data_IF_834924211713
#
_entry.id   IF_834924211713
#
_cell.length_a   1.000
_cell.length_b   1.000
_cell.length_c   1.000
_cell.angle_alpha   90.00
_cell.angle_beta   90.00
_cell.angle_gamma   90.00
#
_symmetry.space_group_name_H-M   'P 1'
#
loop_
_entity.id
_entity.type
_entity.pdbx_description
1 polymer ?
#
# COMPACT_ATOMS: atom_id res chain seq x y z
N UNK A 1 17.05 5.38 9.17
CA UNK A 1 16.94 5.31 10.70
C UNK A 1 14.75 4.99 11.22
N UNK A 2 14.40 5.27 9.78
CA UNK A 2 13.05 4.83 10.20
C UNK A 2 12.28 3.79 10.17
N UNK A 3 13.18 2.58 9.70
CA UNK A 3 12.26 1.19 9.45
C UNK A 3 12.58 0.05 10.73
N UNK A 4 13.08 0.54 11.65
CA UNK A 4 13.33 0.28 12.92
C UNK A 4 12.20 0.04 13.42
N UNK A 5 11.09 0.81 13.83
CA UNK A 5 9.94 0.95 15.24
C UNK A 5 8.73 -0.10 14.68
N UNK A 6 9.05 -0.52 13.43
CA UNK A 6 7.23 -1.28 13.21
C UNK A 6 8.17 -2.98 13.83
N UNK A 7 9.30 -3.26 14.07
CA UNK A 7 9.82 -4.47 14.20
C UNK A 7 9.44 -5.13 15.86
N UNK A 8 9.74 -3.70 16.43
CA UNK A 8 9.69 -4.12 17.94
C UNK A 8 8.71 -3.88 18.81
N UNK A 9 7.33 -3.69 18.16
CA UNK A 9 5.95 -3.66 18.91
C UNK A 9 5.53 -4.64 18.76
N UNK A 10 5.45 -6.15 17.99
CA UNK A 10 4.41 -6.92 18.05
C UNK A 10 4.25 -8.22 18.65
N UNK A 11 5.51 -7.74 20.20
CA UNK A 11 5.53 -9.09 21.40
C UNK A 11 4.69 -8.22 22.38
N UNK A 12 3.53 -7.29 22.35
CA UNK A 12 3.30 -6.68 23.86
C UNK A 12 2.01 -6.22 23.71
N UNK A 13 1.04 -6.54 22.66
CA UNK A 13 -0.38 -6.09 22.58
C UNK A 13 -1.17 -7.43 21.92
N UNK A 14 -1.60 -8.41 23.18
CA UNK A 14 -2.42 -9.16 23.40
C UNK A 14 -3.39 -8.16 24.61
N UNK A 15 -4.30 -7.28 23.91
CA UNK A 15 -5.49 -6.41 24.46
C UNK A 15 -6.47 -6.23 23.57
N UNK A 16 -7.44 -7.09 23.73
CA UNK A 16 -9.02 -7.11 23.00
C UNK A 16 -9.36 -5.87 22.01
N UNK A 17 -9.29 -6.38 21.06
CA UNK A 17 -9.88 -6.17 19.93
C UNK A 17 -10.92 -6.92 19.80
N UNK A 18 -12.30 -6.56 19.75
CA UNK A 18 -13.93 -7.05 19.60
C UNK A 18 -13.50 -7.46 18.08
N UNK A 19 -13.80 -8.62 17.65
CA UNK A 19 -13.91 -8.97 16.44
C UNK A 19 -14.94 -8.00 15.90
N UNK A 20 -14.85 -7.23 14.87
CA UNK A 20 -15.28 -6.43 13.95
C UNK A 20 -15.91 -7.71 13.05
N UNK A 21 -16.86 -8.30 13.62
CA UNK A 21 -18.20 -9.00 12.56
C UNK A 21 -19.22 -7.71 12.33
N UNK A 22 -18.38 -6.89 11.65
CA UNK A 22 -19.83 -6.23 10.44
C UNK A 22 -19.49 -6.49 9.33
N UNK A 23 -20.53 -7.59 8.73
CA UNK A 23 -21.03 -8.04 7.72
C UNK A 23 -20.84 -7.15 6.59
N UNK A 24 -19.21 -7.41 6.19
CA UNK A 24 -19.28 -6.65 4.58
C UNK A 24 -19.95 -7.45 3.49
N UNK A 25 -21.32 -7.34 3.34
CA UNK A 25 -21.51 -8.16 2.14
C UNK A 25 -20.95 -8.10 0.65
N UNK A 26 -19.93 -9.58 0.81
CA UNK A 26 -19.12 -9.43 -0.22
C UNK A 26 -20.14 -9.96 -1.20
N UNK A 27 -20.51 -9.47 -1.60
CA UNK A 27 -21.23 -9.37 -3.37
C UNK A 27 -20.48 -8.78 -4.20
N UNK A 28 -18.72 -9.36 -3.93
CA UNK A 28 -17.89 -10.06 -5.02
C UNK A 28 -18.70 -11.58 -5.38
N UNK A 29 -18.89 -11.57 -6.48
CA UNK A 29 -19.43 -12.31 -7.40
C UNK A 29 -18.22 -13.89 -7.10
N UNK A 30 -18.63 -14.89 -6.74
CA UNK A 30 -17.37 -15.49 -6.27
C UNK A 30 -17.69 -16.42 -7.87
N UNK A 31 -16.87 -15.75 -8.59
CA UNK A 31 -16.72 -16.22 -10.57
C UNK A 31 -15.85 -15.18 -11.27
N UNK A 32 -14.87 -14.58 -10.22
CA UNK A 32 -13.37 -14.44 -10.59
C UNK A 32 -13.04 -15.63 -10.69
N UNK A 33 -13.19 -16.45 -12.18
CA UNK A 33 -12.41 -17.72 -12.65
C UNK A 33 -11.34 -17.45 -12.74
N UNK A 34 -10.68 -18.50 -12.06
CA UNK A 34 -9.42 -19.26 -12.20
C UNK A 34 -9.33 -18.46 -13.81
N UNK A 35 -8.05 -18.26 -14.02
CA UNK A 35 -7.69 -17.89 -15.57
C UNK A 35 -7.60 -16.70 -16.39
N UNK A 36 -7.81 -15.90 -15.84
CA UNK A 36 -7.63 -14.13 -16.60
C UNK A 36 -6.71 -13.20 -15.64
N UNK A 37 -5.89 -13.54 -14.81
CA UNK A 37 -5.12 -12.68 -13.81
C UNK A 37 -4.11 -12.16 -14.95
N UNK A 38 -3.72 -12.45 -15.77
CA UNK A 38 -2.77 -12.02 -16.63
C UNK A 38 -3.46 -11.14 -17.78
N UNK A 39 -4.48 -11.45 -18.17
CA UNK A 39 -5.12 -10.79 -18.97
C UNK A 39 -5.89 -9.39 -18.61
N UNK A 40 -6.22 -9.34 -17.36
CA UNK A 40 -6.67 -8.34 -16.45
C UNK A 40 -5.64 -7.23 -15.85
N UNK A 41 -4.53 -7.72 -15.55
CA UNK A 41 -3.09 -7.30 -15.60
C UNK A 41 -2.23 -6.20 -16.54
N UNK A 42 -3.03 -7.06 -17.67
CA UNK A 42 -2.42 -6.23 -19.06
C UNK A 42 -3.23 -5.31 -19.40
N UNK A 43 -4.64 -5.04 -18.91
CA UNK A 43 -5.53 -4.09 -19.01
C UNK A 43 -5.27 -2.74 -18.52
N UNK A 44 -4.33 -3.12 -17.45
CA UNK A 44 -3.63 -1.47 -16.33
C UNK A 44 -2.68 -1.13 -17.25
N UNK A 45 -2.64 0.20 -17.91
CA UNK A 45 -1.67 1.03 -18.31
C UNK A 45 -0.29 1.02 -17.95
N UNK A 46 0.42 0.76 -17.03
CA UNK A 46 1.40 0.82 -16.01
C UNK A 46 1.65 -0.43 -16.31
N UNK A 47 1.44 -1.81 -16.89
CA UNK A 47 1.51 -2.96 -17.57
C UNK A 47 1.71 -2.79 -18.50
N UNK A 48 0.79 -2.13 -19.73
CA UNK A 48 1.29 -2.40 -21.34
C UNK A 48 2.28 -0.87 -21.16
N UNK A 49 2.48 -0.13 -20.69
CA UNK A 49 3.51 0.49 -20.77
C UNK A 49 4.88 0.56 -20.18
N UNK A 50 4.63 -0.28 -19.04
CA UNK A 50 5.91 -0.39 -18.22
C UNK A 50 6.67 -1.81 -18.35
N UNK A 51 5.95 -2.72 -19.03
CA UNK A 51 6.48 -4.39 -18.79
C UNK A 51 7.33 -4.70 -20.53
N UNK A 52 8.42 -4.03 -20.75
CA UNK A 52 9.46 -4.60 -21.89
C UNK A 52 9.83 -6.23 -21.76
N UNK A 53 10.76 -6.57 -22.43
CA UNK A 53 11.53 -8.30 -22.19
C UNK A 53 12.63 -7.60 -21.45
N UNK A 54 12.52 -8.27 -20.27
CA UNK A 54 13.51 -8.11 -18.96
C UNK A 54 15.05 -9.11 -19.72
N UNK A 55 16.02 -8.23 -19.83
CA UNK A 55 17.29 -9.30 -20.04
C UNK A 55 18.29 -9.58 -18.74
N UNK A 56 17.22 -9.41 -17.55
CA UNK A 56 17.69 -10.31 -16.34
C UNK A 56 19.27 -9.65 -16.12
N UNK A 57 19.22 -8.82 -15.98
CA UNK A 57 20.76 -7.88 -15.52
C UNK A 57 20.64 -8.26 -14.29
N UNK A 58 19.66 -7.60 -13.18
CA UNK A 58 19.40 -7.50 -11.89
C UNK A 58 19.54 -6.15 -11.70
N UNK A 59 19.75 -5.23 -12.10
CA UNK A 59 19.95 -3.40 -11.72
C UNK A 59 18.60 -2.81 -10.78
N UNK A 60 17.48 -3.69 -10.91
CA UNK A 60 16.66 -2.73 -10.46
C UNK A 60 16.61 -3.42 -8.91
N UNK A 61 16.92 -5.04 -9.04
CA UNK A 61 17.51 -5.40 -7.53
C UNK A 61 18.46 -4.51 -6.58
N UNK A 62 19.86 -4.60 -7.12
CA UNK A 62 20.91 -3.85 -7.03
C UNK A 62 20.65 -2.42 -6.41
N UNK A 63 19.48 -1.57 -7.07
CA UNK A 63 19.30 -0.38 -6.41
C UNK A 63 18.28 -0.11 -5.74
N UNK A 64 17.63 -1.19 -5.43
CA UNK A 64 16.19 -1.17 -4.71
C UNK A 64 16.84 -1.15 -2.73
N UNK A 65 16.66 -0.42 -2.07
CA UNK A 65 15.99 -0.05 -1.14
C UNK A 65 15.49 -1.61 -0.24
N UNK A 66 14.45 -1.63 -0.63
CA UNK A 66 13.33 -2.30 -0.07
C UNK A 66 14.68 -4.30 -0.17
N UNK A 67 15.20 -4.43 -1.36
CA UNK A 67 15.81 -5.30 -1.27
C UNK A 67 17.00 -5.32 -0.34
N UNK A 68 17.55 -4.26 0.58
CA UNK A 68 18.48 -4.52 1.42
C UNK A 68 18.10 -4.60 3.09
N UNK A 69 16.94 -4.65 2.83
CA UNK A 69 16.24 -5.05 4.71
C UNK A 69 15.40 -6.20 4.79
N UNK A 70 15.06 -6.76 3.04
CA UNK A 70 13.79 -7.55 2.90
C UNK A 70 14.32 -8.99 2.01
N UNK A 71 13.80 -9.73 1.80
CA UNK A 71 13.96 -10.70 0.80
C UNK A 71 13.27 -10.12 -0.66
N UNK A 72 13.68 -9.12 -1.28
CA UNK A 72 12.53 -8.75 -2.00
C UNK A 72 13.57 -8.67 -3.25
N UNK A 73 12.78 -8.99 -4.33
CA UNK A 73 13.62 -9.09 -5.74
C UNK A 73 12.76 -8.72 -6.34
N UNK A 74 12.64 -6.95 -7.17
CA UNK A 74 11.61 -6.72 -8.17
C UNK A 74 12.31 -7.18 -9.63
N UNK A 75 13.56 -7.67 -9.88
CA UNK A 75 13.73 -8.27 -10.84
C UNK A 75 12.82 -10.00 -11.64
N UNK A 76 12.63 -10.91 -10.15
CA UNK A 76 12.08 -12.28 -10.43
C UNK A 76 10.18 -11.76 -10.24
N UNK A 77 9.90 -10.50 -9.57
CA UNK A 77 8.27 -9.85 -9.60
C UNK A 77 7.99 -9.68 -11.46
N UNK A 78 8.82 -9.31 -11.90
CA UNK A 78 8.76 -9.00 -13.37
C UNK A 78 9.53 -10.43 -14.69
N UNK A 79 9.65 -10.75 -14.04
CA UNK A 79 9.80 -12.41 -14.67
C UNK A 79 8.89 -12.99 -14.35
N UNK A 80 8.07 -13.18 -13.30
CA UNK A 80 6.66 -13.80 -13.13
C UNK A 80 5.56 -13.42 -13.92
N UNK A 81 5.68 -12.06 -13.93
CA UNK A 81 4.68 -11.46 -15.13
C UNK A 81 4.82 -12.09 -16.52
N UNK A 82 6.10 -11.77 -16.66
CA UNK A 82 6.60 -11.74 -18.04
C UNK A 82 6.45 -13.57 -18.89
N UNK A 83 6.45 -14.30 -17.63
CA UNK A 83 6.34 -15.67 -18.23
C UNK A 83 4.77 -16.23 -18.03
N UNK A 84 3.75 -15.41 -17.68
CA UNK A 84 2.54 -15.66 -18.03
C UNK A 84 1.96 -16.80 -17.38
N UNK A 85 2.15 -17.18 -16.42
CA UNK A 85 1.95 -18.24 -15.13
C UNK A 85 1.02 -17.71 -14.34
N UNK A 86 -0.32 -18.25 -14.57
CA UNK A 86 -1.44 -17.80 -13.66
C UNK A 86 -1.53 -18.59 -12.70
N UNK A 87 -0.70 -19.63 -12.30
CA UNK A 87 -0.55 -20.05 -10.88
C UNK A 87 0.50 -19.60 -10.16
N UNK A 88 2.09 -19.14 -10.81
CA UNK A 88 2.81 -18.15 -10.33
C UNK A 88 2.35 -16.75 -9.77
N UNK A 89 1.30 -16.28 -10.80
CA UNK A 89 0.87 -14.89 -10.45
C UNK A 89 -0.20 -14.48 -9.54
N UNK A 90 -0.95 -15.98 -9.33
CA UNK A 90 -1.63 -16.20 -7.95
C UNK A 90 -0.85 -16.16 -6.85
N UNK A 91 -0.21 -16.85 -6.62
CA UNK A 91 0.76 -17.15 -5.81
C UNK A 91 1.71 -15.68 -5.08
N UNK A 92 1.97 -14.95 -5.89
CA UNK A 92 2.52 -14.16 -6.51
C UNK A 92 2.16 -12.93 -5.48
N UNK A 93 0.62 -12.76 -6.27
CA UNK A 93 -0.38 -11.71 -5.30
C UNK A 93 -1.13 -12.22 -3.89
N UNK A 94 -1.17 -13.08 -3.37
CA UNK A 94 -1.14 -13.67 -2.06
C UNK A 94 -0.18 -13.61 -1.26
N UNK A 95 0.90 -13.64 -1.99
CA UNK A 95 2.09 -13.28 -0.56
C UNK A 95 2.41 -11.66 -0.25
N UNK A 96 3.24 -11.49 0.98
CA UNK A 96 3.92 -10.41 1.35
C UNK A 96 4.40 -9.26 0.50
N UNK A 97 5.27 -10.11 -0.97
CA UNK A 97 6.38 -9.87 -1.68
C UNK A 97 6.10 -8.59 -2.63
N UNK A 98 4.95 -8.54 -3.05
CA UNK A 98 4.35 -7.25 -3.37
C UNK A 98 4.49 -6.12 -2.40
N UNK A 99 4.05 -6.00 -1.32
CA UNK A 99 3.80 -4.79 -0.44
C UNK A 99 5.18 -4.28 0.05
N UNK A 100 6.39 -4.91 -0.01
CA UNK A 100 7.63 -4.45 0.18
C UNK A 100 8.37 -3.37 -0.36
N UNK A 101 7.32 -2.71 -1.67
CA UNK A 101 7.77 -1.95 -2.72
C UNK A 101 7.55 -0.83 -2.19
N UNK A 102 8.34 0.30 -1.60
CA UNK A 102 8.27 1.62 -1.23
C UNK A 102 8.00 2.53 -2.50
N UNK A 103 7.23 2.16 -3.73
CA UNK A 103 7.37 2.86 -4.37
C UNK A 103 8.25 4.09 -5.07
N UNK A 104 9.41 3.81 -4.38
CA UNK A 104 10.31 5.01 -4.77
C UNK A 104 10.97 5.95 -6.30
N UNK A 105 10.83 4.58 -7.48
CA UNK A 105 11.17 4.49 -8.58
C UNK A 105 12.78 4.00 -9.16
N UNK A 106 12.99 4.10 -8.17
CA UNK A 106 14.60 3.27 -8.95
C UNK A 106 15.05 2.90 -9.34
N UNK A 107 14.05 1.83 -9.60
CA UNK A 107 14.10 0.96 -10.70
C UNK A 107 13.46 1.04 -11.76
N UNK A 108 13.23 2.17 -12.26
CA UNK A 108 12.19 2.20 -13.36
C UNK A 108 13.49 2.99 -13.91
N UNK A 109 13.78 3.99 -14.01
CA UNK A 109 15.07 5.23 -14.16
C UNK A 109 16.19 4.86 -14.67
N UNK A 110 16.95 3.45 -14.11
CA UNK A 110 18.33 2.66 -14.48
C UNK A 110 17.88 1.54 -15.32
N UNK A 111 16.76 1.11 -15.29
CA UNK A 111 16.59 -0.05 -15.92
C UNK A 111 16.65 0.11 -17.60
N UNK A 112 17.62 -0.70 -18.05
CA UNK A 112 18.62 -0.69 -19.47
C UNK A 112 17.59 -0.78 -20.80
N UNK A 113 16.51 -1.61 -19.96
CA UNK A 113 15.10 -2.07 -21.22
C UNK A 113 14.32 -1.29 -21.18
N UNK A 114 14.06 -0.36 -20.20
CA UNK A 114 12.69 0.68 -20.02
C UNK A 114 11.77 -0.05 -19.23
N UNK A 115 11.95 -1.26 -18.55
CA UNK A 115 11.11 -1.58 -17.63
C UNK A 115 10.85 -0.80 -16.81
N UNK A 116 9.70 -0.91 -16.07
CA UNK A 116 9.08 -0.43 -14.79
C UNK A 116 8.74 -0.88 -13.91
N UNK A 117 9.48 -1.75 -13.18
CA UNK A 117 9.05 -2.59 -12.19
C UNK A 117 8.58 -2.05 -11.03
N UNK A 118 8.78 -0.73 -10.09
CA UNK A 118 7.74 -0.40 -9.85
C UNK A 118 6.30 0.37 -10.19
N UNK A 119 6.26 0.59 -11.34
CA UNK A 119 4.78 0.76 -11.69
C UNK A 119 3.90 -0.82 -11.79
N UNK A 120 4.74 -1.88 -12.37
CA UNK A 120 4.06 -3.11 -12.48
C UNK A 120 3.42 -3.57 -11.41
N UNK A 121 4.39 -3.77 -9.86
CA UNK A 121 4.21 -3.77 -8.83
C UNK A 121 2.57 -3.08 -8.00
N UNK A 122 2.56 -1.99 -8.62
CA UNK A 122 1.55 -0.78 -8.40
C UNK A 122 0.33 -1.72 -9.07
N UNK A 123 0.56 -2.26 -9.87
CA UNK A 123 -0.88 -2.80 -10.54
C UNK A 123 -0.48 -3.67 -10.47
N UNK A 124 0.37 -4.50 -9.91
CA UNK A 124 -0.31 -5.87 -9.20
C UNK A 124 -0.91 -5.79 -7.64
N UNK A 125 -0.49 -5.03 -7.05
CA UNK A 125 -1.01 -4.71 -5.87
C UNK A 125 -2.86 -4.21 -5.86
N UNK A 126 -2.82 -3.51 -7.07
CA UNK A 126 -4.35 -3.15 -7.42
C UNK A 126 -5.32 -4.26 -7.67
N UNK A 127 -4.59 -5.14 -8.71
CA UNK A 127 -5.59 -6.48 -8.81
C UNK A 127 -5.21 -7.58 -7.68
N UNK A 128 -4.51 -7.58 -6.91
CA UNK A 128 -4.41 -7.77 -5.75
C UNK A 128 -5.74 -7.28 -4.19
N UNK A 129 -6.17 -6.17 -4.62
CA UNK A 129 -7.26 -5.49 -4.17
C UNK A 129 -8.21 -5.68 -4.50
N UNK A 130 -8.65 -5.83 -5.71
CA UNK A 130 -9.59 -6.15 -6.72
C UNK A 130 -9.81 -7.97 -6.08
N UNK A 131 -8.97 -8.62 -6.35
CA UNK A 131 -9.31 -10.32 -6.70
C UNK A 131 -9.61 -10.17 -5.28
N UNK A 132 -9.41 -9.68 -3.90
CA UNK A 132 -9.41 -10.18 -2.51
C UNK A 132 -8.25 -10.61 -2.16
N UNK A 133 -7.46 -11.08 -3.22
CA UNK A 133 -6.21 -12.13 -2.37
C UNK A 133 -4.98 -11.07 -1.36
N UNK A 134 -5.34 -9.82 -1.31
CA UNK A 134 -4.58 -9.23 -0.09
C UNK A 134 -5.33 -9.48 1.28
N UNK A 135 -6.02 -10.77 1.18
CA UNK A 135 -6.41 -10.86 2.47
C UNK A 135 -5.84 -12.23 3.02
N UNK A 136 -4.75 -12.79 1.88
CA UNK A 136 -3.94 -13.94 2.34
C UNK A 136 -3.01 -13.65 2.82
N UNK A 137 -2.14 -11.95 2.55
CA UNK A 137 -1.20 -11.38 3.12
C UNK A 137 -1.28 -10.13 4.14
N UNK A 138 -0.18 -10.73 5.19
CA UNK A 138 -0.31 -10.11 6.49
C UNK A 138 0.05 -8.69 5.91
N UNK A 139 0.74 -8.07 5.08
CA UNK A 139 0.97 -6.83 4.59
C UNK A 139 0.43 -6.30 3.76
N UNK A 140 -0.32 -6.88 3.00
CA UNK A 140 -1.97 -6.53 2.34
C UNK A 140 -2.93 -6.36 2.99
N UNK A 141 -3.36 -7.03 4.64
CA UNK A 141 -4.32 -6.47 5.19
C UNK A 141 -3.93 -5.19 5.80
N UNK A 142 -2.75 -4.87 6.53
CA UNK A 142 -1.96 -3.89 6.83
C UNK A 142 -1.95 -2.41 5.76
N UNK A 143 -1.90 -2.96 4.66
CA UNK A 143 -1.88 -1.45 3.72
C UNK A 143 -3.80 -1.11 3.68
N UNK A 144 -4.27 -2.70 3.43
CA UNK A 144 -5.88 -2.12 3.63
C UNK A 144 -6.21 -1.19 4.79
N UNK A 145 -5.95 -1.21 5.41
CA UNK A 145 -6.72 -0.55 6.72
C UNK A 145 -6.03 0.89 6.83
N UNK A 146 -4.26 0.89 6.16
CA UNK A 146 -3.77 2.29 6.22
C UNK A 146 -4.73 2.93 5.22
N UNK A 147 -5.15 2.39 3.46
CA UNK A 147 -5.59 3.05 2.42
C UNK A 147 -7.15 3.45 3.12
N UNK A 148 -7.88 2.74 3.82
CA UNK A 148 -9.22 2.81 4.57
C UNK A 148 -9.48 3.86 5.41
N UNK A 149 -8.72 4.41 6.01
CA UNK A 149 -8.52 5.37 7.00
C UNK A 149 -7.96 6.39 6.16
N UNK A 150 -7.21 6.24 5.24
CA UNK A 150 -6.67 7.83 4.57
C UNK A 150 -7.82 8.16 3.87
N UNK A 151 -8.31 7.37 3.23
CA UNK A 151 -9.89 7.61 2.47
C UNK A 151 -10.85 7.94 2.92
N UNK A 152 -10.77 7.40 3.98
CA UNK A 152 -12.31 7.51 4.47
C UNK A 152 -11.79 9.13 5.48
N UNK A 153 -10.53 9.50 5.79
CA UNK A 153 -10.03 11.10 6.46
C UNK A 153 -10.40 12.19 4.92
N UNK A 154 -10.21 11.70 4.17
CA UNK A 154 -10.27 12.57 2.74
C UNK A 154 -11.88 13.06 2.54
N UNK A 155 -12.54 11.45 2.04
CA UNK A 155 -14.41 11.87 1.99
C UNK A 155 -14.95 12.94 2.98
N UNK A 156 -14.28 12.22 4.52
CA UNK A 156 -15.17 13.33 5.55
C UNK A 156 -14.29 14.30 6.04
N UNK A 157 -13.36 14.74 5.60
CA UNK A 157 -12.72 16.21 6.06
C UNK A 157 -11.84 16.56 5.10
N UNK A 158 -11.83 15.88 4.01
CA UNK A 158 -10.69 16.58 2.73
C UNK A 158 -9.51 16.49 3.13
N UNK A 159 -9.20 15.95 3.79
CA UNK A 159 -7.43 15.71 4.07
C UNK A 159 -7.35 14.42 4.22
N UNK A 160 -6.24 13.96 3.91
CA UNK A 160 -5.42 12.79 4.45
C UNK A 160 -5.19 12.32 5.56
N UNK A 161 -4.30 13.04 6.25
CA UNK A 161 -4.19 13.52 8.06
C UNK A 161 -5.22 14.24 8.65
N UNK A 162 -6.08 13.62 9.02
CA UNK A 162 -7.27 14.41 9.90
C UNK A 162 -6.56 14.68 11.55
N UNK A 163 -5.73 15.43 11.93
CA UNK A 163 -5.09 15.45 13.41
C UNK A 163 -5.72 15.25 14.29
N UNK A 164 -7.24 15.56 14.23
CA UNK A 164 -8.11 15.06 15.27
C UNK A 164 -8.65 13.28 15.77
N UNK A 165 -7.93 12.58 14.95
CA UNK A 165 -8.18 11.47 15.29
C UNK A 165 -6.97 10.82 15.19
N UNK A 166 -5.69 12.04 15.41
CA UNK A 166 -4.26 11.39 15.68
C UNK A 166 -4.11 11.54 17.30
N UNK A 167 -3.78 9.96 17.68
CA UNK A 167 -3.86 9.48 19.28
C UNK A 167 -2.55 9.44 19.02
N UNK A 168 -2.32 10.34 20.55
CA UNK A 168 -0.80 10.74 21.04
C UNK A 168 -0.09 9.67 21.75
N UNK A 169 -1.48 9.10 22.64
CA UNK A 169 -0.91 7.94 23.47
C UNK A 169 -0.19 7.17 22.50
N UNK A 170 -0.95 6.53 21.32
CA UNK A 170 -1.15 5.29 20.77
C UNK A 170 0.46 5.57 19.73
N UNK A 171 1.23 6.85 19.56
CA UNK A 171 1.98 7.14 18.96
C UNK A 171 3.24 7.92 19.30
N UNK A 172 3.67 7.56 20.75
CA UNK A 172 4.73 8.21 21.53
C UNK A 172 6.16 8.24 20.45
N UNK A 173 6.21 7.45 19.33
CA UNK A 173 7.38 7.93 18.95
C UNK A 173 7.45 9.33 18.04
N UNK A 174 6.49 10.37 17.71
CA UNK A 174 6.86 11.61 17.43
C UNK A 174 7.79 12.64 18.91
N UNK A 175 7.63 12.19 19.98
CA UNK A 175 8.30 12.57 20.81
C UNK A 175 7.42 13.89 21.56
N UNK A 176 8.05 14.46 21.94
CA UNK A 176 7.59 15.99 22.34
C UNK A 176 6.79 16.93 21.25
N UNK A 177 7.87 16.81 19.98
CA UNK A 177 6.48 17.79 18.97
C UNK A 177 5.16 17.20 18.71
N UNK A 178 5.00 15.66 18.84
CA UNK A 178 3.72 15.53 18.43
C UNK A 178 3.28 15.35 19.77
N UNK A 179 3.62 15.42 20.98
CA UNK A 179 2.62 16.29 22.00
C UNK A 179 2.65 17.63 22.28
N UNK A 180 3.48 18.48 21.80
CA UNK A 180 2.90 19.72 21.37
C UNK A 180 1.52 19.94 20.55
N UNK A 181 1.79 19.52 19.10
CA UNK A 181 1.10 19.58 17.70
C UNK A 181 -0.35 18.89 18.67
N UNK A 182 -0.67 18.25 19.29
CA UNK A 182 -1.42 17.49 19.85
C UNK A 182 -2.32 18.42 21.13
N UNK A 183 -1.57 19.40 21.76
CA UNK A 183 -2.13 20.16 22.96
C UNK A 183 -2.21 21.43 22.21
N UNK A 184 -2.13 21.78 20.86
CA UNK A 184 -2.05 23.05 20.46
C UNK A 184 -2.76 22.90 18.78
N UNK A 185 -3.21 21.63 18.51
CA UNK A 185 -4.41 21.37 17.24
C UNK A 185 -4.80 22.54 16.87
N UNK A 186 -5.54 23.54 17.39
CA UNK A 186 -6.54 24.61 16.88
C UNK A 186 -5.68 25.37 16.63
N UNK A 187 -4.42 25.70 17.01
CA UNK A 187 -3.89 26.75 16.79
C UNK A 187 -3.12 26.59 15.53
N UNK A 188 -2.69 25.34 15.56
CA UNK A 188 -2.03 25.03 14.22
C UNK A 188 -2.86 25.34 12.84
N UNK A 189 -3.88 24.73 13.08
CA UNK A 189 -5.08 24.83 12.16
C UNK A 189 -5.07 26.18 11.65
N UNK A 190 -5.35 27.01 12.72
CA UNK A 190 -5.83 28.13 12.22
C UNK A 190 -4.68 29.32 11.56
N UNK A 191 -3.14 28.36 11.74
CA UNK A 191 -1.97 28.85 11.12
C UNK A 191 -1.80 28.75 9.77
N UNK A 192 -2.26 27.29 9.49
CA UNK A 192 -1.99 26.51 8.33
C UNK A 192 -3.77 26.96 7.55
N UNK A 193 -4.61 28.08 7.85
CA UNK A 193 -5.61 28.36 7.10
C UNK A 193 -6.53 26.68 6.96
N UNK A 194 -6.62 25.75 7.81
CA UNK A 194 -7.05 24.60 7.47
C UNK A 194 -8.07 24.67 8.58
N UNK A 195 -9.26 24.06 7.95
CA UNK A 195 -10.58 24.07 8.81
C UNK A 195 -10.75 23.31 9.39
N UNK A 196 -10.75 22.81 11.00
CA UNK A 196 -10.79 21.70 11.84
C UNK A 196 -12.59 20.99 11.71
N UNK A 197 -13.33 21.65 11.76
CA UNK A 197 -14.45 21.30 11.52
C UNK A 197 -14.64 21.08 10.36
N UNK A 198 -14.03 20.75 9.04
CA UNK A 198 -13.94 20.43 8.00
C UNK A 198 -15.66 20.86 7.16
N UNK A 199 -15.72 21.29 6.39
CA UNK A 199 -16.86 21.25 5.37
C UNK A 199 -18.10 20.28 5.13
N UNK A 200 -17.50 18.99 6.34
CA UNK A 200 -17.57 17.76 5.52
C UNK A 200 -17.53 16.98 4.54
N UNK A 201 -18.46 15.83 3.93
CA UNK A 201 -18.35 15.28 3.14
C UNK A 201 -18.56 16.02 1.95
N UNK A 202 -19.26 17.29 1.80
CA UNK A 202 -20.22 17.47 0.84
C UNK A 202 -18.97 18.57 -0.03
N UNK A 203 -17.54 18.31 0.17
CA UNK A 203 -16.71 19.53 -1.43
C UNK A 203 -16.82 17.84 -1.95
N UNK A 204 -16.36 17.14 -1.41
CA UNK A 204 -16.24 15.54 -2.69
C UNK A 204 -17.14 14.51 -3.24
N UNK A 205 -18.56 14.91 -2.42
CA UNK A 205 -19.85 13.90 -2.96
C UNK A 205 -20.87 14.68 -3.46
N UNK A 206 -20.37 15.89 -4.35
CA UNK A 206 -20.95 16.34 -5.20
C UNK A 206 -21.08 16.00 -6.76
#
# INVERSE_FOLDING_TARGET
>A
MFFNIFEKKNEKNTSKSEPVSESVSASASESASKGHLFERLQEDYRVKEGLKACMNCGVCTAVCPAAEFYKYNPKNIVNIVQRKDEDELEQLLKSDTIWYCGECMSCVTRCPRGNAPGLIIMALRKLAMETGYYLESEKGKQQYVVVKDLCSNILNHGYCIYPRNFDYETHKEFGTVGKWINEHLDDVHQRLGSNLDGDGPGGLRK
#
